data_IF_414281302164
#
_entry.id   IF_414281302164
#
_cell.length_a   1.000
_cell.length_b   1.000
_cell.length_c   1.000
_cell.angle_alpha   90.00
_cell.angle_beta   90.00
_cell.angle_gamma   90.00
#
_symmetry.space_group_name_H-M   'P 1'
#
loop_
_entity.id
_entity.type
_entity.pdbx_description
1 polymer ?
#
# COMPACT_ATOMS: atom_id res chain seq x y z
N UNK A 1 -2.75 -9.23 -19.56
CA UNK A 1 -2.15 -8.46 -18.55
C UNK A 1 -2.63 -7.95 -17.83
N UNK A 2 -3.14 -7.80 -16.89
CA UNK A 2 -4.13 -6.80 -16.03
C UNK A 2 -2.73 -6.24 -15.61
N UNK A 3 -3.16 -4.57 -15.35
CA UNK A 3 -2.43 -3.44 -14.67
C UNK A 3 -1.99 -4.16 -13.12
N UNK A 4 -0.90 -4.69 -12.89
CA UNK A 4 -0.55 -4.84 -12.00
C UNK A 4 -0.33 -3.77 -10.74
N UNK A 5 -0.16 -2.88 -11.36
CA UNK A 5 0.20 -1.33 -10.39
C UNK A 5 -1.26 -1.11 -9.93
N UNK A 6 -2.64 -1.55 -11.13
CA UNK A 6 -3.85 -1.28 -10.33
C UNK A 6 -4.44 -1.93 -9.50
N UNK A 7 -3.80 -3.07 -9.60
CA UNK A 7 -3.90 -4.33 -8.23
C UNK A 7 -3.47 -3.57 -6.81
N UNK A 8 -2.22 -3.77 -6.99
CA UNK A 8 -1.69 -2.54 -6.02
C UNK A 8 -2.28 -1.20 -5.13
N UNK A 9 -2.81 -0.27 -6.59
CA UNK A 9 -3.49 0.91 -5.59
C UNK A 9 -4.75 0.62 -5.51
N UNK A 10 -5.42 -0.50 -5.85
CA UNK A 10 -6.64 -0.62 -4.95
C UNK A 10 -6.35 -1.32 -3.60
N UNK A 11 -5.43 -2.37 -3.64
CA UNK A 11 -4.79 -2.70 -2.39
C UNK A 11 -4.86 -1.80 -1.30
N UNK A 12 -3.87 -1.16 -1.58
CA UNK A 12 -3.57 0.44 -0.71
C UNK A 12 -4.60 1.12 -0.12
N UNK A 13 -5.88 1.57 -1.25
CA UNK A 13 -6.76 1.89 -0.72
C UNK A 13 -7.61 0.88 0.07
N UNK A 14 -7.87 -0.27 -0.27
CA UNK A 14 -8.39 -0.72 0.89
C UNK A 14 -7.37 -1.34 2.29
N UNK A 15 -6.41 -0.70 2.43
CA UNK A 15 -5.52 -0.73 3.61
C UNK A 15 -5.42 0.81 4.07
N UNK A 16 -6.79 1.55 3.45
CA UNK A 16 -6.67 3.12 3.90
C UNK A 16 -5.39 3.84 3.68
N UNK A 17 -4.50 3.49 2.89
CA UNK A 17 -3.18 4.64 2.40
C UNK A 17 -3.64 5.28 1.76
N UNK A 18 -4.41 5.06 0.48
CA UNK A 18 -4.87 6.19 -0.70
C UNK A 18 -6.14 6.02 -0.01
N UNK A 19 -6.58 7.38 -0.61
CA UNK A 19 -8.36 7.85 -0.99
C UNK A 19 -8.95 7.12 -1.68
N UNK A 20 -10.10 6.75 -1.87
CA UNK A 20 -11.00 6.39 -3.10
C UNK A 20 -10.61 7.49 -4.26
N UNK A 21 -10.86 8.21 -3.52
CA UNK A 21 -10.85 9.54 -5.28
C UNK A 21 -9.55 9.82 -5.20
N UNK A 22 -8.42 9.32 -5.01
CA UNK A 22 -7.05 9.55 -5.32
C UNK A 22 -6.78 9.60 -6.45
N UNK A 23 -5.78 10.38 -7.09
CA UNK A 23 -5.99 10.53 -8.18
C UNK A 23 -5.10 9.06 -9.58
N UNK A 24 -4.44 8.41 -8.42
CA UNK A 24 -3.88 7.10 -8.96
C UNK A 24 -5.21 5.93 -8.90
N UNK A 25 -6.46 6.19 -8.30
CA UNK A 25 -7.07 5.21 -8.41
C UNK A 25 -8.01 5.58 -9.89
N UNK A 26 -8.12 6.87 -10.73
CA UNK A 26 -8.75 7.21 -11.80
C UNK A 26 -8.32 6.18 -12.96
N UNK A 27 -8.89 6.70 -14.27
CA UNK A 27 -9.38 5.65 -15.33
C UNK A 27 -8.13 6.10 -16.60
N UNK A 28 -7.33 7.32 -16.08
CA UNK A 28 -6.72 8.22 -16.91
C UNK A 28 -4.91 7.66 -16.25
N UNK A 29 -5.01 7.25 -14.90
CA UNK A 29 -3.77 7.16 -13.64
C UNK A 29 -2.97 5.96 -14.65
N UNK A 30 -1.52 6.23 -14.46
CA UNK A 30 -0.22 5.37 -14.64
C UNK A 30 0.30 5.12 -13.98
N UNK A 31 1.01 3.62 -13.97
CA UNK A 31 1.93 3.48 -12.91
C UNK A 31 3.26 4.06 -12.15
N UNK A 32 3.23 5.10 -12.85
CA UNK A 32 3.92 6.30 -12.62
C UNK A 32 3.92 7.21 -11.73
N UNK A 33 2.25 7.29 -11.50
CA UNK A 33 1.36 8.38 -10.82
C UNK A 33 1.11 7.67 -9.00
N UNK A 34 1.67 6.46 -9.64
CA UNK A 34 1.30 5.53 -8.13
C UNK A 34 2.90 5.35 -7.13
N UNK A 35 3.96 5.66 -8.51
CA UNK A 35 5.62 5.51 -8.25
C UNK A 35 5.59 6.93 -7.23
N UNK A 36 5.38 8.05 -7.78
CA UNK A 36 5.26 9.43 -7.25
C UNK A 36 4.52 9.33 -5.94
N UNK A 37 3.39 8.71 -5.61
CA UNK A 37 2.84 9.13 -4.77
C UNK A 37 3.33 7.99 -3.44
N UNK A 38 4.36 6.86 -3.86
CA UNK A 38 4.99 6.30 -2.77
C UNK A 38 6.30 6.59 -2.59
N UNK A 39 7.03 7.39 -3.50
CA UNK A 39 8.33 7.98 -3.66
C UNK A 39 9.12 8.44 -2.53
N UNK A 40 8.13 9.37 -1.35
CA UNK A 40 8.92 9.64 -0.38
C UNK A 40 8.79 8.83 0.73
N UNK A 41 8.37 7.76 0.75
CA UNK A 41 8.42 6.55 1.40
C UNK A 41 7.54 6.39 2.71
N UNK A 42 6.41 7.16 2.78
CA UNK A 42 5.60 7.99 3.84
C UNK A 42 4.45 6.70 4.07
N UNK A 43 4.09 7.10 2.46
CA UNK A 43 2.45 5.87 2.70
C UNK A 43 2.83 4.53 2.74
N UNK A 44 4.23 4.09 2.31
CA UNK A 44 4.48 2.53 2.79
C UNK A 44 4.97 2.17 4.05
N UNK A 45 5.59 3.49 5.15
CA UNK A 45 5.67 3.00 6.22
C UNK A 45 4.31 3.42 7.20
N UNK A 46 3.39 3.84 6.51
CA UNK A 46 1.97 4.02 7.19
C UNK A 46 1.31 2.72 6.75
N UNK A 47 1.41 2.21 5.74
CA UNK A 47 0.44 0.70 5.38
C UNK A 47 1.19 -0.56 6.18
N UNK A 48 2.52 0.08 6.46
CA UNK A 48 3.17 -1.13 8.02
C UNK A 48 2.07 -0.96 9.18
N UNK A 49 2.31 -0.04 9.43
CA UNK A 49 1.34 0.49 10.85
C UNK A 49 -0.24 0.10 10.96
N UNK A 50 -0.49 0.30 9.89
CA UNK A 50 -2.46 -0.60 9.46
C UNK A 50 -2.04 -2.16 9.13
N UNK A 51 -1.35 -2.39 8.59
CA UNK A 51 -0.97 -4.23 8.60
C UNK A 51 -0.91 -4.51 10.11
N UNK A 52 0.28 -3.90 10.77
CA UNK A 52 0.32 -4.20 12.16
C UNK A 52 0.48 -3.32 12.58
N UNK A 53 -0.11 -3.06 13.73
CA UNK A 53 -0.46 -1.23 14.86
C UNK A 53 1.22 -1.22 15.68
N UNK A 54 1.78 -0.11 15.36
CA UNK A 54 2.82 0.11 16.14
C UNK A 54 4.51 -0.43 15.46
N UNK A 55 4.19 -1.18 14.48
CA UNK A 55 5.38 -1.97 14.29
C UNK A 55 6.75 -1.02 13.10
N UNK A 56 6.34 0.17 12.94
CA UNK A 56 7.29 1.66 12.59
C UNK A 56 6.92 2.43 13.91
N UNK A 57 8.20 2.86 14.35
CA UNK A 57 7.97 3.97 14.88
C UNK A 57 8.04 5.52 14.32
N UNK A 58 7.35 6.08 14.90
CA UNK A 58 7.20 7.61 14.11
C UNK A 58 8.71 7.82 14.26
N UNK A 59 9.65 7.75 14.87
CA UNK A 59 10.72 8.20 15.34
C UNK A 59 11.55 7.62 14.33
N UNK A 60 11.21 7.06 13.62
CA UNK A 60 12.03 6.12 13.13
C UNK A 60 11.88 6.22 11.19
N UNK A 61 11.38 6.87 10.93
CA UNK A 61 10.73 7.36 9.81
C UNK A 61 10.17 8.97 9.99
N UNK A 62 10.38 10.02 8.74
CA UNK A 62 10.02 11.55 8.49
C UNK A 62 8.78 11.35 8.15
N UNK A 63 7.57 12.01 8.57
CA UNK A 63 6.54 12.20 8.13
C UNK A 63 6.09 13.46 7.30
N UNK A 64 7.16 13.92 7.08
CA UNK A 64 7.51 15.70 6.97
C UNK A 64 8.70 15.33 6.17
N UNK A 65 9.01 15.02 5.34
CA UNK A 65 10.34 15.03 4.62
C UNK A 65 10.74 16.15 3.93
N UNK A 66 9.73 16.85 3.66
CA UNK A 66 10.26 18.32 2.93
C UNK A 66 10.78 18.42 1.43
N UNK A 67 10.78 17.39 0.45
CA UNK A 67 11.76 16.93 -0.15
C UNK A 67 13.08 16.23 -0.07
N UNK A 68 13.18 16.39 1.10
CA UNK A 68 14.62 16.21 1.72
C UNK A 68 14.65 14.58 0.68
N UNK A 69 15.89 14.35 -0.15
CA UNK A 69 16.70 13.43 -0.25
C UNK A 69 16.67 12.02 0.48
N UNK A 70 17.51 12.90 1.67
CA UNK A 70 17.81 12.10 2.96
C UNK A 70 16.35 10.88 3.61
N UNK A 71 15.38 12.03 3.55
CA UNK A 71 14.74 11.73 4.90
C UNK A 71 13.71 10.85 3.63
N UNK A 72 13.35 11.13 2.65
CA UNK A 72 12.69 9.74 1.53
C UNK A 72 13.17 8.63 1.23
N UNK A 73 14.80 8.55 1.29
CA UNK A 73 15.85 7.11 1.58
C UNK A 73 15.61 6.61 2.69
N UNK A 74 16.00 7.39 4.22
CA UNK A 74 15.84 7.24 5.65
C UNK A 74 14.41 6.59 5.42
N UNK A 75 13.05 6.80 5.07
CA UNK A 75 11.57 6.16 4.98
C UNK A 75 11.67 4.92 4.51
N UNK A 76 11.98 5.00 2.93
CA UNK A 76 12.32 3.94 1.90
C UNK A 76 12.84 2.81 2.83
N UNK A 77 14.07 3.08 3.21
CA UNK A 77 14.95 2.04 4.01
C UNK A 77 14.16 1.90 5.33
N UNK A 78 13.44 1.86 6.00
CA UNK A 78 12.76 1.87 6.81
C UNK A 78 11.76 0.78 7.21
N UNK A 79 11.12 1.09 5.96
CA UNK A 79 10.21 0.63 5.30
C UNK A 79 10.66 -0.76 4.78
N UNK A 80 11.57 -0.96 4.26
CA UNK A 80 12.12 -2.31 3.78
C UNK A 80 12.80 -2.75 5.13
N UNK A 81 13.34 -2.42 6.21
CA UNK A 81 13.59 -3.20 7.28
C UNK A 81 12.68 -4.11 7.97
N UNK A 82 11.86 -3.34 8.13
CA UNK A 82 10.83 -3.73 8.59
C UNK A 82 10.11 -4.74 8.03
N UNK A 83 9.44 -4.44 6.97
CA UNK A 83 9.27 -5.75 5.91
C UNK A 83 9.76 -7.07 6.24
N UNK A 84 11.47 -7.32 6.21
CA UNK A 84 12.13 -8.28 6.46
C UNK A 84 12.06 -8.89 8.05
N UNK A 85 12.30 -7.41 8.73
CA UNK A 85 12.12 -8.32 10.62
C UNK A 85 11.01 -8.62 11.19
N UNK A 86 9.69 -7.80 10.50
CA UNK A 86 8.38 -7.87 10.90
C UNK A 86 7.49 -8.76 10.47
N UNK A 87 7.80 -8.47 9.15
CA UNK A 87 6.87 -9.66 8.18
C UNK A 87 7.16 -10.75 7.80
N UNK A 88 8.55 -11.18 7.80
CA UNK A 88 9.02 -11.76 7.20
C UNK A 88 9.70 -12.03 5.58
N UNK A 89 9.93 -11.32 5.07
CA UNK A 89 10.12 -10.94 3.01
C UNK A 89 11.20 -11.51 3.25
N UNK A 90 11.85 -12.20 2.69
CA UNK A 90 13.26 -12.51 2.07
C UNK A 90 14.01 -11.17 1.42
N UNK A 91 15.15 -11.76 1.53
CA UNK A 91 16.15 -10.33 0.85
C UNK A 91 15.82 -10.01 -0.78
N UNK A 92 15.53 -11.26 -1.14
CA UNK A 92 15.41 -12.06 -3.01
C UNK A 92 13.81 -10.79 -3.67
N UNK A 93 12.95 -10.44 -2.45
CA UNK A 93 11.34 -10.28 -2.42
C UNK A 93 11.79 -8.39 -2.30
N UNK A 94 12.59 -7.85 -2.02
CA UNK A 94 12.92 -6.45 -1.48
C UNK A 94 13.24 -5.95 -2.56
N UNK A 95 13.01 -4.52 -2.57
CA UNK A 95 13.48 -3.62 -3.59
C UNK A 95 14.88 -2.80 -2.98
N UNK A 96 15.22 -2.08 -3.95
CA UNK A 96 16.78 -1.47 -3.45
C UNK A 96 15.94 0.47 -3.65
N UNK A 97 16.60 0.85 -2.61
CA UNK A 97 15.90 2.38 -2.81
C UNK A 97 15.68 3.16 -3.82
N UNK A 98 16.77 2.88 -4.66
CA UNK A 98 16.68 3.63 -6.05
C UNK A 98 15.53 3.21 -7.14
N UNK A 99 15.52 2.16 -6.84
CA UNK A 99 14.44 1.38 -7.43
C UNK A 99 12.83 2.22 -7.15
N UNK A 100 12.20 3.17 -5.83
CA UNK A 100 11.31 3.61 -6.06
C UNK A 100 11.79 4.98 -5.95
N UNK A 101 12.80 5.30 -5.08
CA UNK A 101 13.26 7.09 -5.32
C UNK A 101 13.59 7.26 -6.58
N UNK A 102 14.44 7.20 -7.42
CA UNK A 102 14.35 7.20 -8.58
C UNK A 102 13.83 6.98 -9.55
N UNK A 103 12.63 5.98 -9.20
CA UNK A 103 11.69 5.28 -10.24
C UNK A 103 12.50 4.14 -11.23
N UNK A 104 13.80 3.63 -10.70
CA UNK A 104 14.89 2.93 -11.79
C UNK A 104 13.96 1.41 -11.85
N UNK A 105 13.32 0.97 -11.27
CA UNK A 105 12.19 -0.02 -11.37
C UNK A 105 11.16 -0.53 -10.70
N UNK A 106 10.75 0.27 -10.81
CA UNK A 106 9.34 -0.11 -10.24
C UNK A 106 8.50 -1.07 -9.74
N UNK A 107 8.50 -2.12 -10.67
CA UNK A 107 8.24 -3.30 -10.96
C UNK A 107 8.77 -4.03 -9.96
N UNK A 108 10.15 -4.30 -9.30
CA UNK A 108 10.42 -4.64 -7.80
C UNK A 108 9.37 -3.90 -6.69
N UNK A 109 9.08 -2.85 -7.02
CA UNK A 109 8.39 -2.57 -5.80
C UNK A 109 7.01 -2.82 -5.59
N UNK A 110 6.67 -3.48 -6.59
CA UNK A 110 4.80 -4.16 -7.14
C UNK A 110 5.69 -4.95 -6.07
N UNK A 111 6.44 -6.14 -6.87
CA UNK A 111 6.64 -7.19 -6.32
C UNK A 111 6.84 -7.24 -4.79
N UNK A 112 7.28 -6.32 -4.28
CA UNK A 112 7.41 -6.13 -2.94
C UNK A 112 6.14 -6.12 -2.31
N UNK A 113 5.57 -5.44 -2.49
CA UNK A 113 4.00 -5.15 -2.29
C UNK A 113 3.50 -6.39 -2.36
N UNK A 114 3.08 -6.89 -3.47
CA UNK A 114 2.55 -8.25 -3.85
C UNK A 114 2.90 -9.39 -2.87
N UNK A 115 4.17 -9.48 -2.55
CA UNK A 115 4.52 -10.39 -1.36
C UNK A 115 4.26 -10.34 0.10
N UNK A 116 4.45 -8.60 0.16
CA UNK A 116 3.54 -7.88 1.62
C UNK A 116 2.48 -8.46 2.03
N UNK A 117 1.41 -8.11 0.61
CA UNK A 117 -0.41 -8.33 1.03
C UNK A 117 -0.65 -9.68 1.04
N UNK A 118 0.46 -11.00 0.79
CA UNK A 118 -0.12 -12.36 1.11
C UNK A 118 0.29 -12.60 2.47
N UNK A 119 1.79 -11.75 2.82
CA UNK A 119 2.06 -12.47 4.36
C UNK A 119 1.00 -12.84 5.24
N UNK A 120 0.77 -13.32 6.52
CA UNK A 120 -0.48 -14.00 7.38
C UNK A 120 -0.87 -12.77 8.03
N UNK A 121 0.19 -11.64 8.66
CA UNK A 121 -0.28 -10.53 8.98
C UNK A 121 -1.06 -9.92 7.93
N UNK A 122 -0.61 -9.23 7.14
CA UNK A 122 -1.60 -8.50 5.89
C UNK A 122 -3.08 -9.16 5.67
N UNK A 123 -3.12 -10.23 5.59
CA UNK A 123 -4.43 -11.05 5.38
C UNK A 123 -4.97 -11.35 6.83
N UNK A 124 -4.72 -11.08 8.04
CA UNK A 124 -5.20 -11.16 8.85
C UNK A 124 -5.71 -9.85 9.89
N UNK A 125 -5.05 -8.39 8.84
CA UNK A 125 -5.41 -7.29 9.24
C UNK A 125 -7.05 -6.67 9.29
N UNK A 126 -7.52 -6.63 10.64
CA UNK A 126 -8.62 -6.08 10.16
C UNK A 126 -9.25 -4.67 9.77
N UNK A 127 -7.92 -4.51 9.38
CA UNK A 127 -7.99 -3.01 8.88
C UNK A 127 -8.13 -2.88 7.30
N UNK A 128 -7.77 -4.37 6.43
CA UNK A 128 -7.72 -4.35 4.81
C UNK A 128 -9.50 -4.91 4.82
N UNK A 129 -10.05 -4.04 4.24
CA UNK A 129 -11.45 -4.36 3.50
C UNK A 129 -11.10 -5.56 2.91
N UNK A 130 -12.35 -6.54 2.94
CA UNK A 130 -11.88 -7.65 2.45
C UNK A 130 -12.61 -7.58 0.89
N UNK A 131 -11.81 -8.19 -0.37
CA UNK A 131 -12.35 -8.69 -1.63
C UNK A 131 -13.60 -8.30 -1.81
N UNK A 132 -14.84 -8.71 -1.03
CA UNK A 132 -15.76 -8.81 -1.02
C UNK A 132 -16.96 -8.12 -0.80
N UNK A 133 -15.93 -7.04 -0.31
CA UNK A 133 -16.80 -5.26 0.29
C UNK A 133 -16.42 -4.55 -0.70
N UNK A 134 -17.35 -4.66 -1.56
CA UNK A 134 -17.98 -4.02 -2.47
C UNK A 134 -19.14 -3.87 -1.89
N UNK A 135 -19.16 -3.55 -0.68
CA UNK A 135 -20.61 -2.71 -0.16
C UNK A 135 -20.81 -1.25 -1.25
N UNK A 136 -22.00 -1.88 -1.92
CA UNK A 136 -22.94 -1.27 -3.09
C UNK A 136 -22.71 0.28 -2.11
N UNK A 137 -22.20 1.14 -2.89
CA UNK A 137 -22.74 2.47 -2.88
C UNK A 137 -23.33 3.11 -4.03
N UNK A 138 -24.87 2.38 -3.44
CA UNK A 138 -25.46 2.37 -4.60
C UNK A 138 -26.55 2.72 -3.43
N UNK A 139 -26.56 4.08 -2.28
CA UNK A 139 -27.38 4.66 -1.75
C UNK A 139 -27.51 5.56 -1.63
N UNK A 140 -27.56 6.19 -3.14
CA UNK A 140 -28.47 8.13 -3.25
C UNK A 140 -28.91 7.83 -4.59
N UNK A 141 -29.86 6.21 -4.92
CA UNK A 141 -31.19 6.19 -5.44
C UNK A 141 -31.39 4.74 -5.43
N UNK A 142 -32.56 4.98 -4.45
CA UNK A 142 -33.00 3.82 -3.68
C UNK A 142 -33.87 2.59 -4.73
N UNK A 143 -32.92 1.22 -4.16
CA UNK A 143 -34.27 0.26 -3.42
C UNK A 143 -33.51 -0.93 -2.96
N UNK A 144 -34.76 -1.44 -2.08
CA UNK A 144 -34.55 -2.98 -1.12
C UNK A 144 -34.11 -3.99 -2.18
N UNK A 145 -33.46 -4.72 -1.85
CA UNK A 145 -33.59 -6.19 -2.12
C UNK A 145 -32.93 -7.49 -0.89
N UNK A 146 -33.85 -7.92 0.11
CA UNK A 146 -33.22 -9.07 0.50
C UNK A 146 -32.19 -9.89 1.33
N UNK A 147 -31.71 -9.64 2.52
CA UNK A 147 -31.36 -11.08 3.17
C UNK A 147 -30.17 -11.94 2.86
N UNK A 148 -29.24 -12.77 3.30
CA UNK A 148 -28.24 -13.84 3.27
C UNK A 148 -27.90 -13.76 4.52
N UNK A 149 -28.70 -14.77 5.56
CA UNK A 149 -27.75 -15.37 6.75
C UNK A 149 -26.70 -16.23 5.77
N UNK A 150 -25.92 -16.47 6.73
CA UNK A 150 -24.61 -17.41 6.08
C UNK A 150 -24.21 -17.72 7.82
N UNK A 151 -24.46 -19.22 8.39
CA UNK A 151 -23.78 -20.38 8.78
C UNK A 151 -22.29 -19.96 8.37
#
# INVERSE_FOLDING_TARGET
MADEWRQCANWLVRCHILPDDHKTTGPDASAFDLAQALRDGVLICHLLNNLSPNVVDLKDFSPRPQLSQFLCLKNIRTFLATCKNAFGLRDQDLFDPPDLFDVKDFRKVLHTLSKLSKTDIAQRSSKVLPVTAKVYCETVYGQEFANVTLV
#
